data_IF_972936490818
#
_entry.id   IF_972936490818
#
_cell.length_a   1.000
_cell.length_b   1.000
_cell.length_c   1.000
_cell.angle_alpha   90.00
_cell.angle_beta   90.00
_cell.angle_gamma   90.00
#
_symmetry.space_group_name_H-M   'P 1'
#
loop_
_entity.id
_entity.type
_entity.pdbx_description
1 polymer ?
#
# COMPACT_ATOMS: atom_id res chain seq x y z
N UNK A 1 -5.14 -14.14 23.46
CA UNK A 1 -6.22 -13.07 23.50
C UNK A 1 -6.95 -13.77 22.69
N UNK A 2 -8.33 -14.37 22.74
CA UNK A 2 -9.60 -14.49 22.26
C UNK A 2 -10.36 -13.75 21.44
N UNK A 3 -10.21 -14.11 20.18
CA UNK A 3 -11.02 -13.18 19.16
C UNK A 3 -12.69 -13.40 19.33
N UNK A 4 -12.71 -12.59 19.66
CA UNK A 4 -14.38 -12.56 19.77
C UNK A 4 -15.22 -12.85 18.26
N UNK A 5 -16.45 -13.30 18.02
CA UNK A 5 -16.96 -13.20 17.18
C UNK A 5 -17.58 -11.67 17.19
N UNK A 6 -17.14 -10.92 16.20
CA UNK A 6 -17.70 -9.30 16.43
C UNK A 6 -18.91 -9.12 15.14
N UNK A 7 -20.44 -9.18 15.66
CA UNK A 7 -21.19 -8.81 14.49
C UNK A 7 -21.76 -7.33 14.36
N UNK A 8 -19.68 -7.14 14.04
CA UNK A 8 -20.21 -5.31 14.31
C UNK A 8 -21.02 -5.00 12.15
N UNK A 9 -21.56 -4.56 12.65
CA UNK A 9 -22.56 -4.22 10.87
C UNK A 9 -22.10 -2.50 10.83
N UNK A 10 -21.20 -3.07 8.88
CA UNK A 10 -20.68 -1.56 8.98
C UNK A 10 -21.67 -0.52 8.52
N UNK A 11 -23.01 -1.20 8.69
CA UNK A 11 -24.24 0.18 7.90
C UNK A 11 -24.64 0.91 9.18
N UNK A 12 -24.28 0.71 10.80
CA UNK A 12 -24.23 1.47 11.72
C UNK A 12 -22.79 2.80 11.55
N UNK A 13 -21.93 2.65 10.66
CA UNK A 13 -21.36 3.68 10.63
C UNK A 13 -21.54 4.45 9.59
N UNK A 14 -21.58 5.97 10.29
CA UNK A 14 -21.97 6.99 9.19
C UNK A 14 -20.77 6.73 8.05
N UNK A 15 -22.14 6.87 7.27
CA UNK A 15 -21.75 6.36 5.64
C UNK A 15 -21.21 7.61 5.00
N UNK A 16 -20.16 8.02 3.46
CA UNK A 16 -19.93 8.63 3.36
C UNK A 16 -20.33 8.69 2.19
N UNK A 17 -20.81 9.84 1.22
CA UNK A 17 -20.97 10.38 0.23
C UNK A 17 -20.13 10.31 -1.12
N UNK A 18 -20.27 10.02 -2.04
CA UNK A 18 -18.94 10.42 -3.38
C UNK A 18 -17.53 11.32 -2.91
N UNK A 19 -18.44 12.46 -2.80
CA UNK A 19 -17.47 13.48 -2.42
C UNK A 19 -16.58 13.18 -1.67
N UNK A 20 -16.85 12.89 -0.27
CA UNK A 20 -16.08 12.50 0.95
C UNK A 20 -15.58 11.43 0.71
N UNK A 21 -15.61 10.37 -0.26
CA UNK A 21 -15.01 9.49 -0.60
C UNK A 21 -13.49 9.67 -1.57
N UNK A 22 -14.17 10.74 -2.59
CA UNK A 22 -13.17 11.11 -3.67
C UNK A 22 -11.70 11.76 -2.28
N UNK A 23 -12.44 12.82 -1.35
CA UNK A 23 -11.82 13.48 -0.77
C UNK A 23 -10.77 12.69 0.17
N UNK A 24 -11.48 11.46 0.74
CA UNK A 24 -10.24 10.71 1.49
C UNK A 24 -9.11 10.10 1.18
N UNK A 25 -8.93 9.77 -0.22
CA UNK A 25 -8.23 9.69 -1.36
C UNK A 25 -7.22 10.38 -1.78
N UNK A 26 -8.04 11.48 -1.99
CA UNK A 26 -7.27 12.72 -2.76
C UNK A 26 -6.11 13.41 -1.69
N UNK A 27 -6.61 13.30 -0.64
CA UNK A 27 -5.57 13.95 0.34
C UNK A 27 -4.15 13.56 0.71
N UNK A 28 -4.60 11.83 0.89
CA UNK A 28 -3.44 11.58 1.11
C UNK A 28 -3.15 11.36 -0.44
N UNK A 29 -3.31 10.99 -1.41
CA UNK A 29 -2.63 11.12 -2.71
C UNK A 29 -2.05 12.44 -2.97
N UNK A 30 -2.21 13.58 -2.81
CA UNK A 30 -1.60 14.72 -2.90
C UNK A 30 -0.44 15.02 -1.62
N UNK A 31 -0.78 14.51 -0.30
CA UNK A 31 0.57 14.18 0.34
C UNK A 31 1.31 13.27 -0.16
N UNK A 32 1.51 12.01 -1.04
CA UNK A 32 2.42 11.21 -1.11
C UNK A 32 2.42 12.33 -2.87
N UNK A 33 1.91 12.45 -3.87
CA UNK A 33 2.23 13.44 -4.51
C UNK A 33 3.74 14.64 -4.15
N UNK A 34 3.86 15.46 -3.18
CA UNK A 34 4.08 16.20 -2.55
C UNK A 34 5.52 15.46 -2.48
N UNK A 35 5.68 14.70 -1.54
CA UNK A 35 6.74 14.10 -1.20
C UNK A 35 7.35 13.31 -1.95
N UNK A 36 7.16 12.53 -3.15
CA UNK A 36 7.66 11.55 -3.88
C UNK A 36 8.13 12.72 -5.48
N UNK A 37 7.47 13.62 -5.45
CA UNK A 37 7.49 14.40 -7.02
C UNK A 37 7.79 16.41 -6.53
N UNK A 38 7.80 16.01 -5.58
CA UNK A 38 8.49 17.87 -5.21
C UNK A 38 9.37 17.47 -4.33
N UNK A 39 9.20 16.90 -2.69
CA UNK A 39 10.31 16.55 -1.69
C UNK A 39 11.43 15.63 -2.29
N UNK A 40 11.39 14.34 -3.02
CA UNK A 40 12.39 13.57 -2.90
C UNK A 40 13.36 14.17 -4.50
N UNK A 41 12.70 14.80 -5.24
CA UNK A 41 13.94 15.57 -6.56
C UNK A 41 14.77 15.91 -5.84
N UNK A 42 14.11 17.25 -5.20
CA UNK A 42 15.00 18.58 -4.50
C UNK A 42 15.51 18.00 -3.31
N UNK A 43 15.28 16.88 -2.40
CA UNK A 43 16.59 15.86 -1.83
C UNK A 43 17.55 15.25 -2.74
N UNK A 44 17.30 14.32 -3.85
CA UNK A 44 18.31 14.28 -5.23
C UNK A 44 19.11 15.32 -5.58
N UNK A 45 18.56 16.15 -6.08
CA UNK A 45 19.30 17.68 -6.41
C UNK A 45 20.09 18.30 -5.07
N UNK A 46 19.50 17.64 -4.47
CA UNK A 46 20.85 18.28 -3.67
C UNK A 46 22.06 17.48 -2.86
N UNK A 47 22.64 15.95 -3.87
CA UNK A 47 23.23 15.40 -3.60
C UNK A 47 22.78 14.12 -2.40
N UNK A 48 22.07 13.92 -2.00
CA UNK A 48 21.17 12.45 -1.22
C UNK A 48 20.82 11.10 -1.91
N UNK A 49 21.38 10.04 -1.65
CA UNK A 49 21.03 9.21 -2.32
C UNK A 49 19.24 8.57 -2.42
N UNK A 50 18.88 8.66 -3.49
CA UNK A 50 17.35 8.47 -3.71
C UNK A 50 16.91 7.11 -3.19
N UNK A 51 17.73 6.40 -3.03
CA UNK A 51 17.56 4.62 -2.45
C UNK A 51 16.88 5.15 -1.09
N UNK A 52 17.77 5.57 -0.14
CA UNK A 52 17.63 6.12 0.95
C UNK A 52 16.69 7.37 1.46
N UNK A 53 16.65 8.12 0.84
CA UNK A 53 15.07 9.58 0.70
C UNK A 53 14.15 8.71 0.78
N UNK A 54 13.80 8.02 -0.66
CA UNK A 54 12.61 7.97 -0.75
C UNK A 54 11.93 6.76 0.22
N UNK A 55 12.98 5.86 1.17
CA UNK A 55 12.68 5.11 2.30
C UNK A 55 12.26 6.14 3.41
N UNK A 56 12.98 7.03 3.45
CA UNK A 56 12.57 8.44 4.80
C UNK A 56 11.69 9.13 4.40
N UNK A 57 11.51 9.68 3.33
CA UNK A 57 10.17 10.53 2.69
C UNK A 57 8.71 9.44 3.20
N UNK A 58 9.06 8.55 2.48
CA UNK A 58 7.56 7.50 2.54
C UNK A 58 7.32 6.84 4.02
N UNK A 59 8.51 6.79 5.03
CA UNK A 59 8.64 6.18 6.43
C UNK A 59 7.53 7.50 7.04
N UNK A 60 8.22 9.08 6.96
CA UNK A 60 7.62 10.04 7.64
C UNK A 60 5.98 10.01 7.38
N UNK A 61 5.59 10.27 5.84
CA UNK A 61 4.71 10.26 5.44
C UNK A 61 3.48 8.75 6.05
N UNK A 62 3.98 7.82 5.95
CA UNK A 62 3.14 6.53 6.30
C UNK A 62 2.68 6.50 7.52
N UNK A 63 4.59 7.31 8.06
CA UNK A 63 3.64 7.09 9.79
C UNK A 63 2.10 8.46 10.21
N UNK A 64 2.82 8.89 9.64
CA UNK A 64 1.44 10.17 9.80
C UNK A 64 0.18 9.70 9.96
N UNK A 65 0.25 9.21 8.30
CA UNK A 65 -1.22 8.05 8.06
C UNK A 65 -1.67 6.65 8.96
N UNK A 66 -0.40 6.71 9.46
CA UNK A 66 -0.85 5.14 10.78
C UNK A 66 -1.34 6.00 11.49
N UNK A 67 -0.89 7.08 12.42
CA UNK A 67 -1.52 7.88 13.46
C UNK A 67 -2.95 8.54 13.35
N UNK A 68 -3.64 9.62 12.24
CA UNK A 68 -4.44 9.86 11.50
C UNK A 68 -5.44 8.37 11.24
N UNK A 69 -5.34 6.97 10.96
CA UNK A 69 -5.93 6.19 11.15
C UNK A 69 -6.32 5.44 11.96
N UNK A 70 -5.75 5.94 12.85
CA UNK A 70 -5.75 5.03 14.28
C UNK A 70 -6.39 6.13 15.03
N UNK A 71 -6.44 7.34 14.59
CA UNK A 71 -7.17 8.35 15.72
C UNK A 71 -8.70 8.34 15.14
N UNK A 72 -9.11 8.06 13.63
CA UNK A 72 -10.12 8.07 13.47
C UNK A 72 -10.71 6.92 13.69
N UNK A 73 -10.32 5.53 13.74
CA UNK A 73 -10.60 4.19 14.38
C UNK A 73 -10.83 4.57 15.86
N UNK A 74 -9.94 5.02 16.74
CA UNK A 74 -10.46 5.22 18.02
C UNK A 74 -11.62 5.94 18.50
N UNK A 75 -11.57 7.04 17.68
CA UNK A 75 -12.89 7.75 17.68
C UNK A 75 -13.90 7.37 17.31
N UNK A 76 -13.92 6.75 16.11
CA UNK A 76 -15.78 5.89 15.58
C UNK A 76 -15.47 4.98 16.88
N UNK A 77 -14.62 3.71 16.83
CA UNK A 77 -15.00 2.73 18.29
C UNK A 77 -15.52 3.78 19.64
N UNK A 78 -15.16 4.26 19.74
CA UNK A 78 -15.90 4.89 20.60
C UNK A 78 -16.87 6.00 20.90
N UNK A 79 -17.41 6.37 19.63
CA UNK A 79 -18.48 7.00 19.31
C UNK A 79 -19.55 5.74 18.73
N UNK A 80 -19.49 4.74 18.76
CA UNK A 80 -20.24 3.51 18.02
C UNK A 80 -19.86 2.37 19.57
N UNK A 81 -19.87 2.31 20.22
CA UNK A 81 -20.13 1.84 21.75
C UNK A 81 -19.35 0.38 21.39
N UNK A 82 -18.24 0.55 20.51
CA UNK A 82 -17.62 -1.11 19.95
C UNK A 82 -16.17 -1.05 20.53
N UNK A 83 -15.70 -2.13 20.53
CA UNK A 83 -13.94 -2.57 20.23
C UNK A 83 -12.93 -1.90 19.78
N UNK A 84 -11.61 -1.31 20.00
CA UNK A 84 -11.01 -1.07 18.53
C UNK A 84 -10.50 -2.11 17.67
N UNK A 85 -10.30 -3.58 18.23
CA UNK A 85 -9.91 -4.50 17.84
C UNK A 85 -11.22 -4.60 16.65
N UNK A 86 -12.61 -4.44 16.80
CA UNK A 86 -13.90 -4.79 16.37
C UNK A 86 -13.61 -3.76 14.96
N UNK A 87 -13.52 -2.26 15.21
CA UNK A 87 -13.61 -1.47 14.35
C UNK A 87 -12.16 -1.30 13.39
N UNK A 88 -11.16 -1.83 13.56
CA UNK A 88 -10.19 -2.31 13.10
C UNK A 88 -10.29 -3.64 11.99
N UNK A 89 -11.38 -3.70 12.04
CA UNK A 89 -11.98 -5.68 11.23
C UNK A 89 -11.17 -6.44 12.03
N UNK A 90 -10.03 -7.11 12.87
CA UNK A 90 -9.34 -7.96 13.02
C UNK A 90 -10.41 -9.01 14.42
N UNK A 91 -10.93 -10.11 12.97
CA UNK A 91 -11.88 -10.73 13.04
C UNK A 91 -11.53 -12.27 12.72
N UNK A 92 -11.72 -12.93 13.52
CA UNK A 92 -11.43 -14.44 13.54
C UNK A 92 -11.91 -15.11 12.22
N UNK A 93 -11.09 -15.85 11.37
CA UNK A 93 -12.09 -16.62 9.98
C UNK A 93 -11.62 -18.08 10.03
N UNK A 94 -13.38 -18.47 10.05
CA UNK A 94 -13.10 -19.63 9.79
C UNK A 94 -12.24 -20.34 8.57
N UNK A 95 -11.60 -21.73 8.96
CA UNK A 95 -10.93 -22.55 7.41
C UNK A 95 -11.26 -21.97 6.27
N UNK A 96 -12.68 -21.81 5.52
CA UNK A 96 -13.39 -22.00 4.33
C UNK A 96 -13.05 -20.19 3.89
N UNK A 97 -13.35 -19.40 4.81
CA UNK A 97 -13.10 -17.70 4.46
C UNK A 97 -11.74 -17.92 4.17
N UNK A 98 -10.56 -18.26 5.00
CA UNK A 98 -9.37 -17.93 4.82
C UNK A 98 -8.95 -18.83 3.17
N UNK A 99 -9.18 -19.65 3.08
CA UNK A 99 -9.39 -20.21 1.52
C UNK A 99 -9.36 -19.62 0.22
N UNK A 100 -10.60 -19.38 0.32
CA UNK A 100 -11.39 -18.00 0.51
C UNK A 100 -10.97 -17.29 -0.25
N UNK A 101 -10.28 -16.32 1.06
CA UNK A 101 -9.27 -15.16 1.14
C UNK A 101 -7.82 -15.43 -0.04
N UNK A 102 -7.44 -16.45 0.50
CA UNK A 102 -6.05 -16.47 0.26
C UNK A 102 -6.05 -16.81 -0.97
N UNK A 103 -7.25 -17.74 -1.79
CA UNK A 103 -7.22 -17.67 -3.15
C UNK A 103 -7.41 -16.37 -3.79
N UNK A 104 -8.50 -15.78 -3.72
CA UNK A 104 -8.54 -14.22 -4.18
C UNK A 104 -7.05 -13.25 -4.39
N UNK A 105 -6.62 -13.35 -3.03
CA UNK A 105 -4.75 -12.24 -3.10
C UNK A 105 -3.90 -13.26 -4.38
N UNK A 106 -3.99 -14.93 -4.15
CA UNK A 106 -3.13 -15.05 -5.14
C UNK A 106 -2.98 -15.03 -6.61
N UNK A 107 -4.45 -15.63 -6.88
CA UNK A 107 -5.14 -14.55 -8.54
C UNK A 107 -5.04 -13.47 -8.49
N UNK A 108 -5.24 -12.36 -7.64
CA UNK A 108 -4.94 -11.10 -7.43
C UNK A 108 -3.12 -10.72 -8.31
N UNK A 109 -2.37 -11.71 -7.56
CA UNK A 109 -1.21 -11.67 -7.71
C UNK A 109 -0.42 -12.01 -8.92
N UNK A 110 -0.90 -12.89 -9.21
CA UNK A 110 -0.53 -13.55 -10.33
C UNK A 110 -1.53 -12.64 -11.97
N UNK A 111 -2.69 -12.48 -11.75
CA UNK A 111 -2.73 -11.28 -12.33
C UNK A 111 -2.20 -10.24 -12.64
N UNK A 112 -2.03 -9.48 -10.97
CA UNK A 112 -1.14 -8.28 -11.36
C UNK A 112 0.38 -8.35 -12.17
N UNK A 113 0.90 -9.55 -12.45
CA UNK A 113 2.04 -9.91 -12.64
C UNK A 113 2.01 -9.99 -14.39
N UNK A 114 0.81 -10.43 -14.94
CA UNK A 114 0.05 -10.92 -16.20
C UNK A 114 0.16 -9.71 -16.87
N UNK A 115 -0.71 -8.24 -16.05
CA UNK A 115 -0.58 -6.75 -16.25
C UNK A 115 0.69 -5.94 -16.53
N UNK A 116 1.70 -6.79 -16.13
CA UNK A 116 3.38 -6.21 -16.74
C UNK A 116 3.59 -5.79 -17.97
N UNK A 117 3.14 -6.52 -19.42
CA UNK A 117 3.24 -5.81 -20.02
C UNK A 117 2.92 -4.14 -20.44
N UNK A 118 1.40 -4.28 -19.90
CA UNK A 118 0.76 -2.43 -19.79
C UNK A 118 1.49 -1.42 -18.87
N UNK A 119 2.19 -1.92 -18.05
CA UNK A 119 3.37 -0.75 -17.46
C UNK A 119 4.05 -0.89 -18.07
N UNK A 120 4.66 -1.26 -19.21
CA UNK A 120 5.71 -0.94 -20.00
C UNK A 120 5.23 -0.02 -21.33
N UNK A 121 3.60 -0.17 -21.71
CA UNK A 121 3.04 0.74 -22.36
C UNK A 121 2.57 2.17 -21.20
N UNK A 122 2.42 2.04 -20.66
CA UNK A 122 1.94 3.15 -19.42
C UNK A 122 3.22 4.06 -19.50
N UNK A 123 4.25 3.57 -18.87
CA UNK A 123 5.60 4.60 -18.84
C UNK A 123 5.76 5.04 -20.10
N UNK A 124 5.75 4.88 -21.47
CA UNK A 124 5.75 5.36 -22.85
C UNK A 124 5.08 6.82 -22.63
N UNK A 125 3.30 6.84 -22.06
CA UNK A 125 2.62 7.41 -22.41
C UNK A 125 3.11 9.16 -21.67
N UNK A 126 2.45 10.20 -22.28
CA UNK A 126 2.94 11.23 -22.07
C UNK A 126 2.63 11.75 -20.70
N UNK A 127 3.62 12.00 -19.65
CA UNK A 127 3.57 12.52 -18.31
C UNK A 127 3.46 10.83 -17.15
N UNK A 128 3.65 10.13 -17.65
CA UNK A 128 3.84 8.94 -17.10
C UNK A 128 5.57 8.40 -17.24
N UNK A 129 5.88 8.71 -17.61
CA UNK A 129 7.31 8.61 -17.88
C UNK A 129 8.19 8.07 -16.10
N UNK A 130 8.86 7.05 -16.32
CA UNK A 130 9.62 7.24 -14.69
C UNK A 130 10.79 7.75 -14.84
N UNK A 131 10.42 8.92 -13.45
CA UNK A 131 11.59 9.84 -13.31
C UNK A 131 12.84 9.26 -12.96
N UNK A 132 14.37 10.02 -13.25
CA UNK A 132 15.16 9.33 -12.88
C UNK A 132 15.54 9.14 -11.08
N UNK A 133 14.78 10.29 -10.62
CA UNK A 133 15.08 10.22 -9.19
C UNK A 133 14.34 9.36 -8.39
N UNK A 134 14.11 8.22 -9.31
CA UNK A 134 13.18 7.70 -8.82
C UNK A 134 13.82 6.43 -8.08
N UNK A 135 13.97 5.32 -7.41
CA UNK A 135 14.50 3.92 -6.83
C UNK A 135 14.21 2.78 -8.35
N UNK A 136 15.28 2.05 -8.45
CA UNK A 136 15.00 1.42 -9.26
C UNK A 136 13.74 0.16 -9.01
N UNK A 137 13.46 -0.18 -7.81
CA UNK A 137 12.19 -0.81 -7.34
C UNK A 137 10.87 -0.48 -8.50
N UNK A 138 10.85 0.94 -8.44
CA UNK A 138 9.70 1.25 -9.07
C UNK A 138 10.26 1.42 -10.20
N UNK A 139 11.05 0.76 -11.31
CA UNK A 139 11.07 0.30 -12.75
C UNK A 139 10.90 -0.93 -12.03
N UNK A 140 9.30 -1.49 -12.96
CA UNK A 140 9.78 -3.41 -13.39
C UNK A 140 10.74 -3.54 -14.14
N UNK A 141 11.47 -2.54 -15.18
CA UNK A 141 12.32 -2.86 -16.54
C UNK A 141 13.44 -3.56 -15.91
N UNK A 142 13.79 -3.38 -14.68
CA UNK A 142 15.43 -3.28 -14.33
C UNK A 142 15.43 -4.69 -12.94
N UNK A 143 16.12 -5.13 -13.67
CA UNK A 143 16.40 -6.40 -12.89
C UNK A 143 17.43 -6.29 -12.06
N UNK A 144 17.67 -6.31 -10.45
CA UNK A 144 18.41 -5.87 -10.00
C UNK A 144 19.34 -6.56 -9.12
N UNK A 145 19.10 -7.97 -9.81
CA UNK A 145 20.22 -9.14 -8.93
C UNK A 145 21.38 -9.20 -10.57
N UNK A 146 20.90 -8.13 -12.19
CA UNK A 146 22.17 -8.68 -13.18
C UNK A 146 22.28 -7.24 -13.71
N UNK A 147 21.99 -6.04 -12.23
CA UNK A 147 22.19 -4.61 -12.87
C UNK A 147 23.36 -4.37 -11.96
N UNK A 148 24.35 -3.52 -12.98
CA UNK A 148 25.69 -2.75 -12.07
C UNK A 148 24.78 -2.12 -10.88
N UNK A 149 26.09 -2.35 -9.80
CA UNK A 149 25.01 -1.81 -8.69
C UNK A 149 25.10 -0.25 -8.67
N UNK A 150 26.13 0.54 -9.62
CA UNK A 150 26.41 2.03 -10.03
C UNK A 150 25.02 2.43 -10.32
N UNK A 151 24.42 1.47 -11.35
CA UNK A 151 23.48 2.12 -11.84
C UNK A 151 21.46 1.90 -11.05
N UNK A 152 22.05 1.23 -9.71
CA UNK A 152 20.78 0.62 -9.08
C UNK A 152 20.75 2.18 -8.57
N UNK A 153 22.39 2.66 -8.11
CA UNK A 153 22.58 3.59 -6.91
C UNK A 153 23.30 3.98 -7.18
N UNK A 154 23.17 5.28 -8.07
CA UNK A 154 24.60 6.00 -8.52
C UNK A 154 25.02 6.98 -7.07
N UNK A 155 26.62 6.88 -6.82
CA UNK A 155 27.44 7.67 -5.86
C UNK A 155 26.62 7.09 -4.39
N UNK A 156 26.07 6.01 -4.42
CA UNK A 156 25.82 5.32 -3.06
C UNK A 156 26.15 4.33 -2.82
N UNK A 157 27.12 3.72 -2.28
CA UNK A 157 27.24 2.01 -2.26
C UNK A 157 26.13 1.80 -1.04
N UNK A 158 25.46 0.47 -2.13
CA UNK A 158 24.64 -0.31 -1.11
C UNK A 158 25.00 -1.73 -0.34
N UNK A 159 26.31 -1.98 -0.94
CA UNK A 159 27.00 -3.57 -0.68
C UNK A 159 27.45 -2.73 0.91
N UNK A 160 27.29 -3.75 1.74
CA UNK A 160 27.14 -3.64 3.45
C UNK A 160 26.54 -1.99 4.08
N UNK A 161 25.59 -1.92 3.58
CA UNK A 161 25.21 -0.60 3.96
C UNK A 161 23.14 -0.98 4.61
N UNK A 162 24.13 -1.25 5.83
CA UNK A 162 22.45 -1.86 6.55
C UNK A 162 21.70 -0.64 6.93
N UNK A 163 22.06 0.25 6.98
CA UNK A 163 20.66 1.11 7.16
C UNK A 163 19.87 1.57 6.00
N UNK A 164 20.21 1.14 4.60
CA UNK A 164 19.29 0.67 3.48
C UNK A 164 18.05 -0.41 3.83
N UNK A 165 18.36 -1.63 4.49
CA UNK A 165 17.40 -2.49 5.25
C UNK A 165 16.80 -1.99 6.56
N UNK A 166 17.42 -1.13 7.19
CA UNK A 166 16.46 -0.38 8.32
C UNK A 166 15.58 0.00 8.07
N UNK A 167 16.16 1.17 6.87
CA UNK A 167 14.87 2.21 7.07
C UNK A 167 13.49 1.55 5.54
N UNK A 168 14.20 0.86 5.08
CA UNK A 168 13.37 0.02 3.99
C UNK A 168 12.48 -0.73 4.92
N UNK A 169 12.98 -1.99 5.98
CA UNK A 169 11.68 -2.26 6.86
C UNK A 169 10.77 -1.36 7.46
N UNK A 170 11.46 -0.40 7.65
CA UNK A 170 10.48 0.26 8.67
C UNK A 170 9.32 1.04 7.66
N UNK A 171 10.37 1.49 6.83
CA UNK A 171 9.10 1.77 5.23
C UNK A 171 7.68 0.53 5.54
N UNK A 172 8.21 0.00 4.81
CA UNK A 172 7.36 -1.03 4.37
C UNK A 172 6.72 -1.32 4.85
N UNK A 173 6.65 -1.83 6.66
CA UNK A 173 5.73 -1.88 7.64
C UNK A 173 5.22 -0.78 8.12
N UNK A 174 5.31 0.83 7.96
CA UNK A 174 4.32 1.58 7.87
C UNK A 174 3.55 1.45 6.60
N UNK A 175 3.85 1.18 5.15
CA UNK A 175 3.04 1.27 4.27
C UNK A 175 1.78 0.35 4.62
N UNK A 176 2.37 -1.05 4.71
CA UNK A 176 1.14 -2.32 5.18
C UNK A 176 0.26 -1.31 6.25
N UNK A 177 0.81 -1.06 7.43
CA UNK A 177 0.04 -0.76 8.58
C UNK A 177 -0.98 0.72 8.44
N UNK A 178 -0.31 2.02 6.91
CA UNK A 178 -0.88 2.67 6.73
C UNK A 178 -2.30 1.95 5.70
N UNK A 179 -2.15 1.43 5.07
CA UNK A 179 -2.68 1.13 3.98
C UNK A 179 -3.88 0.65 4.24
N UNK A 180 -3.44 -0.45 5.01
CA UNK A 180 -4.56 -1.90 5.63
C UNK A 180 -5.55 -0.65 6.76
N UNK A 181 -5.44 -0.10 7.15
CA UNK A 181 -5.64 0.82 8.71
C UNK A 181 -7.02 2.10 7.94
N UNK A 182 -5.99 2.86 7.24
CA UNK A 182 -7.05 3.31 6.60
C UNK A 182 -8.07 3.40 5.55
N UNK A 183 -7.61 2.72 4.44
CA UNK A 183 -8.41 2.16 3.13
C UNK A 183 -9.24 1.30 3.31
N UNK A 184 -8.90 0.07 3.97
CA UNK A 184 -9.87 -1.07 4.40
C UNK A 184 -10.58 -1.31 5.56
N UNK A 185 -9.74 -0.93 6.73
CA UNK A 185 -10.67 -0.77 7.86
C UNK A 185 -11.12 0.22 8.34
N UNK A 186 -10.68 1.48 7.90
CA UNK A 186 -11.08 2.53 8.64
C UNK A 186 -12.70 3.41 7.12
N UNK A 187 -11.87 3.40 5.90
CA UNK A 187 -12.27 3.86 4.79
C UNK A 187 -13.80 2.66 4.31
N UNK A 188 -13.27 1.52 3.66
CA UNK A 188 -14.46 0.81 2.95
C UNK A 188 -15.46 0.50 3.54
N UNK A 189 -15.45 0.16 4.70
CA UNK A 189 -16.55 0.13 6.00
C UNK A 189 -18.02 1.38 5.40
N UNK A 190 -17.19 2.35 5.58
CA UNK A 190 -17.94 3.33 5.16
C UNK A 190 -18.73 4.11 3.61
N UNK A 191 -18.25 2.80 2.70
CA UNK A 191 -18.89 3.09 1.53
C UNK A 191 -20.17 2.13 0.95
N UNK A 192 -20.65 1.89 2.20
CA UNK A 192 -22.22 1.22 2.12
C UNK A 192 -22.94 1.70 1.12
N UNK A 193 -23.10 2.61 1.15
CA UNK A 193 -24.03 3.62 0.14
C UNK A 193 -23.31 3.25 -1.57
N UNK A 194 -22.41 2.60 -1.77
CA UNK A 194 -22.26 2.24 -2.90
C UNK A 194 -22.71 0.89 -3.35
N UNK A 195 -23.10 0.04 -2.27
CA UNK A 195 -23.71 -1.23 -2.47
C UNK A 195 -22.29 -2.60 -3.09
N UNK A 196 -23.07 -3.53 -3.42
CA UNK A 196 -21.94 -4.29 -4.07
C UNK A 196 -20.82 -3.75 -4.83
N UNK A 197 -20.65 -2.42 -5.44
CA UNK A 197 -19.88 -1.96 -5.92
C UNK A 197 -18.71 -0.90 -4.93
N UNK A 198 -18.73 -1.07 -3.62
CA UNK A 198 -18.04 -0.61 -2.45
C UNK A 198 -16.68 -0.86 -2.85
N UNK A 199 -15.98 -1.91 -3.16
CA UNK A 199 -15.28 -2.71 -3.07
C UNK A 199 -14.38 -2.44 -4.55
N UNK A 200 -15.10 -2.26 -5.56
CA UNK A 200 -14.53 -1.74 -6.97
C UNK A 200 -14.07 -0.13 -6.82
N UNK A 201 -14.72 0.26 -6.64
CA UNK A 201 -14.38 1.92 -6.24
C UNK A 201 -13.40 2.15 -5.32
N UNK A 202 -13.31 1.42 -4.00
CA UNK A 202 -12.26 1.66 -3.15
C UNK A 202 -10.98 1.05 -3.76
N UNK A 203 -10.94 0.09 -4.94
CA UNK A 203 -9.83 -0.59 -5.29
C UNK A 203 -9.08 0.32 -6.55
N UNK A 204 -10.22 1.15 -7.12
CA UNK A 204 -10.06 1.61 -8.00
C UNK A 204 -9.49 3.04 -7.44
N UNK A 205 -9.78 3.69 -6.64
CA UNK A 205 -9.56 4.77 -6.37
C UNK A 205 -8.07 4.88 -5.45
N UNK A 206 -7.88 4.01 -4.67
CA UNK A 206 -6.66 2.97 -3.98
C UNK A 206 -5.38 2.82 -5.45
N UNK A 207 -6.19 2.58 -6.36
CA UNK A 207 -5.03 2.48 -7.47
C UNK A 207 -4.43 3.97 -7.93
N UNK A 208 -5.21 4.87 -7.93
CA UNK A 208 -5.39 6.12 -8.40
C UNK A 208 -4.88 7.25 -7.09
N UNK A 209 -4.72 6.70 -5.85
CA UNK A 209 -3.74 7.67 -4.42
C UNK A 209 -2.26 6.96 -4.93
N UNK A 210 -2.04 6.36 -6.32
CA UNK A 210 -0.61 6.32 -6.23
C UNK A 210 -0.28 7.13 -7.61
N UNK A 211 -0.75 8.19 -7.34
CA UNK A 211 -0.87 9.50 -8.01
C UNK A 211 0.50 9.94 -8.59
N UNK A 212 2.15 9.39 -7.60
CA UNK A 212 3.24 9.70 -8.15
C UNK A 212 3.86 8.78 -8.99
N UNK A 213 3.09 7.33 -9.01
CA UNK A 213 4.10 6.16 -9.83
C UNK A 213 3.09 5.50 -10.56
N UNK A 214 2.03 6.70 -11.47
CA UNK A 214 0.81 5.97 -12.30
C UNK A 214 1.27 4.91 -13.36
N UNK A 215 2.64 5.13 -13.64
CA UNK A 215 2.80 4.00 -14.75
C UNK A 215 2.99 2.76 -14.04
N UNK A 216 2.65 1.93 -12.73
CA UNK A 216 1.91 1.08 -11.79
C UNK A 216 0.98 0.74 -11.86
N UNK A 217 0.28 1.94 -12.45
CA UNK A 217 -1.24 2.01 -12.32
C UNK A 217 -1.97 0.29 -12.82
N UNK A 218 -1.63 -0.50 -13.78
CA UNK A 218 -2.08 -1.73 -14.20
C UNK A 218 -1.97 -2.54 -13.01
N UNK A 219 -0.69 -2.40 -12.56
CA UNK A 219 -0.55 -4.10 -11.73
C UNK A 219 -1.14 -3.77 -10.35
N UNK A 220 -1.18 -2.26 -9.73
CA UNK A 220 -1.57 -1.79 -8.32
C UNK A 220 -3.38 -1.71 -8.29
N UNK A 221 -3.52 -1.46 -9.31
CA UNK A 221 -4.99 -1.63 -9.80
C UNK A 221 -5.92 -2.96 -9.64
N UNK A 222 -5.23 -4.16 -10.18
CA UNK A 222 -5.06 -5.68 -10.07
C UNK A 222 -5.42 -5.88 -8.62
N UNK A 223 -4.44 -5.75 -8.55
CA UNK A 223 -3.66 -6.01 -6.67
C UNK A 223 -4.61 -5.66 -5.89
N UNK A 224 -5.04 -4.32 -5.84
CA UNK A 224 -6.09 -3.29 -4.97
C UNK A 224 -7.54 -3.69 -4.87
N UNK A 225 -7.73 -4.31 -6.35
CA UNK A 225 -9.38 -5.08 -6.44
C UNK A 225 -9.03 -6.22 -5.40
N UNK A 226 -8.12 -6.79 -5.70
CA UNK A 226 -7.87 -8.33 -4.73
C UNK A 226 -8.08 -8.28 -3.31
N UNK A 227 -7.25 -7.24 -3.19
CA UNK A 227 -7.08 -7.06 -1.09
C UNK A 227 -8.63 -6.28 -0.46
N UNK A 228 -9.12 -5.41 -1.23
CA UNK A 228 -10.46 -4.83 -0.88
C UNK A 228 -11.50 -5.83 -1.55
N UNK A 229 -11.46 -6.99 -2.41
CA UNK A 229 -12.24 -7.81 -2.36
C UNK A 229 -12.64 -8.52 -1.44
N UNK A 230 -11.36 -9.30 -1.17
CA UNK A 230 -11.32 -9.96 0.22
C UNK A 230 -11.18 -9.82 1.45
N UNK A 231 -11.09 -8.06 1.91
CA UNK A 231 -11.84 -7.52 3.42
C UNK A 231 -13.33 -7.73 2.73
N UNK A 232 -13.76 -7.05 1.55
CA UNK A 232 -15.13 -7.00 1.57
C UNK A 232 -16.14 -8.11 1.74
N UNK A 233 -15.56 -9.61 1.53
CA UNK A 233 -16.00 -10.79 1.47
C UNK A 233 -15.66 -11.32 3.03
N UNK A 234 -14.52 -10.96 3.43
CA UNK A 234 -14.58 -11.61 4.85
C UNK A 234 -14.59 -10.75 5.73
N UNK A 235 -15.04 -9.62 5.85
CA UNK A 235 -15.77 -8.58 6.46
C UNK A 235 -13.98 -8.27 7.54
N UNK A 236 -12.96 -8.82 7.33
CA UNK A 236 -11.31 -8.95 8.22
C UNK A 236 -10.66 -8.46 7.48
N UNK A 237 -9.39 -7.85 7.74
CA UNK A 237 -8.59 -7.06 7.09
C UNK A 237 -6.95 -8.32 7.29
N UNK A 238 -7.41 -9.42 7.93
CA UNK A 238 -6.24 -10.31 8.72
C UNK A 238 -5.78 -10.72 7.18
N UNK A 239 -6.51 -11.39 6.32
CA UNK A 239 -6.21 -12.21 4.97
C UNK A 239 -5.39 -10.92 3.73
N UNK A 240 -6.11 -9.88 4.15
CA UNK A 240 -5.18 -8.66 3.39
C UNK A 240 -3.89 -8.34 3.63
N UNK A 241 -3.91 -8.46 5.21
CA UNK A 241 -2.86 -8.04 5.82
C UNK A 241 -1.70 -8.75 5.83
N UNK A 242 -2.12 -10.24 5.84
CA UNK A 242 -0.85 -11.14 5.72
C UNK A 242 -0.40 -11.29 4.66
N UNK A 243 -0.97 -11.09 3.39
CA UNK A 243 -0.48 -11.28 2.08
C UNK A 243 0.11 -10.37 2.14
N UNK A 244 -0.25 -8.94 2.43
CA UNK A 244 0.63 -7.69 2.04
C UNK A 244 1.76 -7.96 2.95
N UNK A 245 2.04 -8.11 4.37
CA UNK A 245 3.30 -8.61 4.77
C UNK A 245 4.38 -9.57 3.79
N UNK A 246 3.67 -10.71 3.54
CA UNK A 246 4.19 -11.62 2.62
C UNK A 246 4.92 -11.33 1.21
N UNK A 247 4.14 -10.61 0.65
CA UNK A 247 4.05 -9.95 -0.81
C UNK A 247 5.52 -8.65 -0.84
N UNK A 248 4.46 -7.43 0.19
CA UNK A 248 5.15 -6.53 0.01
C UNK A 248 6.86 -6.89 1.23
N UNK A 249 6.04 -6.70 2.26
CA UNK A 249 7.68 -6.78 3.54
C UNK A 249 8.66 -8.21 2.89
N UNK A 250 8.06 -8.95 3.43
CA UNK A 250 9.57 -10.41 3.31
C UNK A 250 10.08 -10.55 1.94
N UNK A 251 9.41 -10.55 1.08
CA UNK A 251 9.93 -10.77 -0.35
C UNK A 251 10.82 -9.59 -0.80
N UNK A 252 10.40 -8.23 -0.32
CA UNK A 252 11.04 -6.77 -0.87
C UNK A 252 12.34 -6.79 0.50
N UNK A 253 12.44 -7.65 1.58
CA UNK A 253 12.88 -7.07 2.49
C UNK A 253 14.56 -8.25 2.08
N UNK A 254 13.96 -9.86 1.68
CA UNK A 254 14.69 -10.43 1.29
C UNK A 254 15.81 -9.93 0.05
N UNK A 255 14.97 -9.31 -0.99
CA UNK A 255 15.92 -9.06 -1.84
C UNK A 255 16.89 -7.93 -1.41
N UNK A 256 15.90 -6.91 -1.03
CA UNK A 256 17.27 -5.71 -0.37
C UNK A 256 18.13 -6.51 0.77
N UNK A 257 18.23 -7.21 1.10
CA UNK A 257 19.28 -8.08 1.87
C UNK A 257 20.31 -8.34 0.89
N UNK A 258 19.80 -9.51 0.15
CA UNK A 258 20.88 -10.26 -1.00
C UNK A 258 21.24 -8.87 -1.64
N UNK A 259 20.75 -8.09 -2.20
CA UNK A 259 21.55 -6.70 -2.56
C UNK A 259 22.50 -5.95 -1.57
N UNK A 260 22.69 -6.02 -0.64
CA UNK A 260 23.49 -5.05 0.58
C UNK A 260 24.45 -5.96 0.72
N UNK A 261 24.02 -7.25 1.06
CA UNK A 261 24.90 -8.14 1.16
C UNK A 261 25.43 -9.89 0.60
N UNK A 262 24.46 -9.83 -0.15
CA UNK A 262 25.20 -10.63 -1.29
C UNK A 262 26.42 -10.38 -2.15
#
# INVERSE_FOLDING_TARGET
MILVESNFNWSKLKQLNLLQVILAFLLPSGFAFLGFRLILPWTVDNGYPKVLMWGVIASIMLLIFVIIGFILIKKEAKANNISIVDRLLIKKLGIKQWFISLGIMIIGIILSFAFLPLVEFFKELPGLSIPDYMPFWLNPSIDPMNTDMEILSPHYALKGNYWVVVIMSICLLLNILAEEIYFRAWLLPKMQTFGKWSWVLNGFLFALYHSFQLWLFPMIFILSLATTLTVYLSKSILPAFLTHIVANFLLSILGIIALVFG
#
